data_IF_966046573888
#
_entry.id   IF_966046573888
#
_cell.length_a   1.000
_cell.length_b   1.000
_cell.length_c   1.000
_cell.angle_alpha   90.00
_cell.angle_beta   90.00
_cell.angle_gamma   90.00
#
_symmetry.space_group_name_H-M   'P 1'
#
loop_
_entity.id
_entity.type
_entity.pdbx_description
1 polymer ?
#
# COMPACT_ATOMS: atom_id res chain seq x y z
N UNK A 1 -14.64 24.08 10.81
CA UNK A 1 -13.85 23.15 10.25
C UNK A 1 -13.71 21.64 10.71
N UNK A 2 -15.14 21.07 11.62
CA UNK A 2 -14.99 20.02 11.90
C UNK A 2 -15.64 18.85 10.90
N UNK A 3 -16.32 19.93 10.61
CA UNK A 3 -17.87 19.00 9.59
C UNK A 3 -17.26 18.76 8.01
N UNK A 4 -15.97 19.20 7.76
CA UNK A 4 -15.66 18.90 6.65
C UNK A 4 -14.85 17.82 6.47
N UNK A 5 -13.92 17.29 7.74
CA UNK A 5 -13.23 15.96 7.76
C UNK A 5 -14.25 15.11 8.23
N UNK A 6 -15.71 15.03 8.77
CA UNK A 6 -16.30 14.05 9.01
C UNK A 6 -17.21 13.76 7.76
N UNK A 7 -17.77 14.40 7.14
CA UNK A 7 -17.88 13.94 5.71
C UNK A 7 -17.48 13.68 4.72
N UNK A 8 -16.29 13.79 4.92
CA UNK A 8 -15.10 13.16 4.03
C UNK A 8 -14.32 11.34 4.71
N UNK A 9 -14.64 11.35 5.61
CA UNK A 9 -14.49 10.36 6.11
C UNK A 9 -15.65 9.54 6.18
N UNK A 10 -16.50 9.66 6.00
CA UNK A 10 -18.14 8.65 5.96
C UNK A 10 -18.37 8.54 4.02
N UNK A 11 -17.78 9.79 3.46
CA UNK A 11 -17.55 9.05 2.19
C UNK A 11 -16.70 8.10 1.42
N UNK A 12 -15.09 8.09 2.20
CA UNK A 12 -14.33 7.47 1.88
C UNK A 12 -14.72 5.89 2.60
N UNK A 13 -15.01 5.75 3.62
CA UNK A 13 -15.86 4.02 4.46
C UNK A 13 -17.25 4.16 3.31
N UNK A 14 -17.93 4.66 2.77
CA UNK A 14 -19.07 4.25 1.80
C UNK A 14 -18.25 3.65 0.78
N UNK A 15 -17.46 4.20 0.29
CA UNK A 15 -16.59 4.05 -0.81
C UNK A 15 -15.84 2.72 -0.77
N UNK A 16 -15.19 2.71 0.28
CA UNK A 16 -14.88 1.67 0.71
C UNK A 16 -15.19 0.05 0.77
N UNK A 17 -16.42 0.23 0.89
CA UNK A 17 -17.97 -0.64 1.38
C UNK A 17 -18.32 -1.56 0.04
N UNK A 18 -18.16 -0.32 -0.84
CA UNK A 18 -18.63 -1.33 -2.50
C UNK A 18 -17.11 -1.56 -3.15
N UNK A 19 -15.97 -1.91 -2.12
CA UNK A 19 -15.00 -2.77 -2.96
C UNK A 19 -15.51 -4.19 -2.94
N UNK A 20 -14.96 -5.09 -3.75
CA UNK A 20 -15.24 -6.42 -3.77
C UNK A 20 -14.94 -7.30 -2.96
N UNK A 21 -15.14 -8.24 -2.20
CA UNK A 21 -14.70 -8.97 -1.09
C UNK A 21 -13.39 -10.22 -1.14
N UNK A 22 -12.82 -9.84 -2.24
CA UNK A 22 -11.06 -10.18 -2.35
C UNK A 22 -10.31 -8.60 -1.80
N UNK A 23 -10.53 -7.57 -2.56
CA UNK A 23 -10.18 -6.65 -1.92
C UNK A 23 -10.00 -6.42 -0.57
N UNK A 24 -10.89 -6.52 0.18
CA UNK A 24 -11.02 -6.76 1.79
C UNK A 24 -10.50 -8.14 2.15
N UNK A 25 -10.39 -9.01 1.98
CA UNK A 25 -9.21 -10.05 1.89
C UNK A 25 -8.01 -9.65 1.84
N UNK A 26 -7.82 -9.20 0.65
CA UNK A 26 -6.10 -8.84 0.08
C UNK A 26 -5.45 -7.88 0.93
N UNK A 27 -6.54 -6.68 1.29
CA UNK A 27 -6.21 -5.36 2.03
C UNK A 27 -5.48 -6.06 3.33
N UNK A 28 -5.75 -6.96 3.87
CA UNK A 28 -5.29 -6.58 5.08
C UNK A 28 -4.07 -7.94 5.29
N UNK A 29 -3.75 -8.54 3.95
CA UNK A 29 -2.18 -8.80 3.67
C UNK A 29 -0.96 -8.41 3.30
N UNK A 30 -2.05 -7.41 2.34
CA UNK A 30 -1.30 -5.80 1.55
C UNK A 30 -0.42 -5.11 3.04
N UNK A 31 -1.52 -4.86 4.11
CA UNK A 31 -1.13 -3.88 5.17
C UNK A 31 -0.24 -4.34 5.85
N UNK A 32 -0.30 -5.54 6.22
CA UNK A 32 0.85 -6.32 7.26
C UNK A 32 1.91 -6.29 6.48
N UNK A 33 2.05 -6.57 5.63
CA UNK A 33 3.58 -6.56 4.22
C UNK A 33 3.98 -5.00 4.18
N UNK A 34 3.24 -3.83 3.99
CA UNK A 34 3.83 -2.66 4.12
C UNK A 34 3.70 -2.23 5.11
N UNK A 35 2.96 -2.67 6.64
CA UNK A 35 3.62 -1.98 7.73
C UNK A 35 5.15 -2.83 8.41
N UNK A 36 5.24 -4.24 7.59
CA UNK A 36 6.97 -4.20 8.03
C UNK A 36 7.96 -3.84 7.01
N UNK A 37 7.04 -2.47 5.62
CA UNK A 37 8.77 -2.49 5.42
C UNK A 37 8.84 -1.35 5.78
N UNK A 38 7.91 -0.60 6.44
CA UNK A 38 7.78 0.90 6.90
C UNK A 38 8.64 0.80 8.43
N UNK A 39 9.09 -0.36 8.52
CA UNK A 39 9.42 0.14 10.12
C UNK A 39 10.82 0.66 10.22
N UNK A 40 11.18 1.41 11.46
CA UNK A 40 12.00 2.07 11.52
C UNK A 40 13.64 1.59 11.29
N UNK A 41 13.66 -0.01 11.15
CA UNK A 41 15.03 -0.04 11.31
C UNK A 41 15.23 -1.02 10.02
N UNK A 42 14.25 -0.58 9.06
CA UNK A 42 14.14 -0.93 7.63
C UNK A 42 14.99 0.40 6.98
N UNK A 43 16.04 -0.16 5.74
CA UNK A 43 16.99 0.89 5.33
C UNK A 43 16.11 1.87 4.07
N UNK A 44 14.77 1.54 4.01
CA UNK A 44 13.95 2.39 3.48
C UNK A 44 13.08 3.24 3.94
N UNK A 45 13.12 3.77 5.41
CA UNK A 45 12.33 4.64 5.59
C UNK A 45 12.08 5.82 5.52
N UNK A 46 13.16 6.43 3.78
CA UNK A 46 12.46 7.43 2.99
C UNK A 46 12.53 7.11 1.13
N UNK A 47 12.39 5.80 0.83
CA UNK A 47 12.34 5.80 -0.48
C UNK A 47 11.54 4.95 -0.68
N UNK A 48 10.79 4.87 -2.05
CA UNK A 48 9.93 3.99 -2.80
C UNK A 48 10.84 2.76 -2.82
N UNK A 49 10.20 1.47 -2.26
CA UNK A 49 11.21 0.41 -2.66
C UNK A 49 11.73 -0.02 -3.86
N UNK A 50 12.91 -0.53 -4.41
CA UNK A 50 12.89 -0.98 -5.68
C UNK A 50 12.21 -2.05 -6.18
N UNK A 51 11.60 -2.05 -7.96
CA UNK A 51 10.66 -3.11 -8.34
C UNK A 51 11.54 -4.65 -7.85
N UNK A 52 12.23 -4.66 -7.59
CA UNK A 52 12.60 -6.44 -7.12
C UNK A 52 12.20 -6.62 -5.47
N UNK A 53 11.74 -5.23 -4.82
CA UNK A 53 11.47 -5.38 -3.41
C UNK A 53 10.17 -5.47 -3.36
N UNK A 54 9.30 -4.57 -4.59
CA UNK A 54 7.75 -4.77 -4.59
C UNK A 54 7.73 -6.00 -5.35
N UNK A 55 8.21 -6.58 -6.27
CA UNK A 55 7.78 -7.78 -7.09
C UNK A 55 7.73 -9.03 -5.65
N UNK A 56 8.88 -9.10 -4.66
CA UNK A 56 8.86 -9.81 -3.61
C UNK A 56 7.71 -9.44 -2.29
N UNK A 57 7.54 -8.43 -2.51
CA UNK A 57 6.42 -7.86 -1.45
C UNK A 57 5.16 -8.89 -1.92
N UNK A 58 4.79 -9.13 -3.22
CA UNK A 58 3.69 -9.06 -3.94
C UNK A 58 3.44 -10.62 -4.05
N UNK A 59 4.55 -11.24 -3.92
CA UNK A 59 4.47 -12.80 -3.94
C UNK A 59 4.40 -13.65 -2.34
N UNK A 60 4.94 -12.44 -1.09
CA UNK A 60 4.57 -12.55 -0.15
C UNK A 60 2.58 -12.41 0.20
N UNK A 61 2.79 -11.46 -0.41
CA UNK A 61 0.80 -11.36 -0.17
C UNK A 61 0.37 -12.64 -1.19
N UNK A 62 0.80 -13.09 -1.93
CA UNK A 62 0.27 -14.06 -2.67
C UNK A 62 -0.04 -15.41 -2.00
N UNK A 63 1.25 -15.37 -1.43
CA UNK A 63 1.42 -16.71 -0.28
C UNK A 63 0.57 -16.70 0.67
N UNK A 64 0.59 -15.56 1.31
CA UNK A 64 -0.13 -15.03 2.54
C UNK A 64 -1.72 -15.70 2.65
N UNK A 65 -1.98 -14.83 1.29
CA UNK A 65 -3.69 -14.94 0.85
C UNK A 65 -4.20 -16.53 0.54
N UNK A 66 -3.15 -17.14 0.02
CA UNK A 66 -3.56 -18.64 -0.84
C UNK A 66 -3.44 -19.88 0.38
N UNK A 67 -2.58 -19.33 1.35
CA UNK A 67 -2.24 -20.15 2.80
C UNK A 67 -3.15 -19.78 3.84
N UNK A 68 -3.39 -18.90 4.01
CA UNK A 68 -4.49 -18.27 5.39
C UNK A 68 -6.02 -18.04 4.98
N UNK A 69 -6.30 -17.55 3.67
CA UNK A 69 -7.45 -17.35 3.16
C UNK A 69 -8.47 -18.49 2.25
N UNK A 70 -7.68 -19.21 1.30
CA UNK A 70 -8.21 -19.97 0.30
C UNK A 70 -7.66 -21.34 0.99
N UNK A 71 -6.46 -21.53 1.83
CA UNK A 71 -6.28 -23.08 2.39
C UNK A 71 -5.90 -23.70 1.26
N UNK A 72 -5.14 -24.87 1.69
CA UNK A 72 -3.76 -25.88 1.00
C UNK A 72 -4.65 -26.40 -0.36
N UNK A 73 -5.84 -26.43 -0.58
CA UNK A 73 -6.41 -27.14 -1.62
C UNK A 73 -6.72 -26.11 -2.70
N UNK A 74 -6.47 -24.34 -2.54
CA UNK A 74 -6.27 -23.90 -3.73
C UNK A 74 -5.34 -23.58 -4.77
N UNK A 75 -4.06 -24.70 -4.42
CA UNK A 75 -2.41 -24.63 -5.23
C UNK A 75 -2.65 -25.09 -5.90
N UNK A 76 -3.62 -25.65 -6.45
CA UNK A 76 -4.13 -26.68 -7.74
C UNK A 76 -3.96 -25.84 -8.99
N UNK A 77 -2.76 -25.97 -9.74
CA UNK A 77 -2.66 -25.67 -11.50
C UNK A 77 -2.58 -24.39 -11.77
N UNK A 78 -1.49 -23.80 -11.61
CA UNK A 78 -0.96 -23.02 -12.67
C UNK A 78 0.78 -23.36 -12.69
N UNK A 79 0.94 -23.73 -13.77
CA UNK A 79 2.53 -24.15 -14.27
C UNK A 79 2.45 -24.14 -15.72
N UNK A 80 2.54 -22.41 -16.35
CA UNK A 80 2.77 -22.69 -17.18
C UNK A 80 4.09 -22.49 -17.87
N UNK A 81 4.98 -23.00 -18.75
CA UNK A 81 6.29 -23.58 -19.15
C UNK A 81 7.20 -22.36 -19.24
N UNK A 82 6.88 -21.18 -19.27
CA UNK A 82 7.46 -19.60 -19.47
C UNK A 82 7.07 -19.30 -17.96
N UNK A 83 8.12 -18.99 -16.72
CA UNK A 83 7.75 -18.90 -15.84
C UNK A 83 7.69 -16.91 -15.93
N UNK A 84 8.44 -16.20 -17.16
CA UNK A 84 8.55 -14.72 -16.58
C UNK A 84 6.85 -14.21 -17.68
N UNK A 85 6.11 -15.10 -18.49
CA UNK A 85 5.32 -14.62 -19.17
C UNK A 85 3.63 -15.39 -18.24
N UNK A 86 3.82 -16.29 -17.52
CA UNK A 86 2.94 -16.88 -16.23
C UNK A 86 3.06 -15.84 -15.35
N UNK A 87 3.86 -15.05 -14.61
CA UNK A 87 3.92 -14.11 -13.70
C UNK A 87 3.23 -12.89 -13.94
N UNK A 88 3.47 -12.16 -15.56
CA UNK A 88 2.75 -11.02 -15.84
C UNK A 88 0.83 -11.41 -16.31
N UNK A 89 0.61 -12.81 -16.25
CA UNK A 89 -0.54 -13.46 -16.92
C UNK A 89 -1.26 -13.35 -15.49
N UNK A 90 -0.76 -13.67 -14.53
CA UNK A 90 -1.48 -13.89 -13.05
C UNK A 90 -2.75 -12.02 -12.39
N UNK A 91 -3.94 -12.53 -13.11
CA UNK A 91 -4.32 -11.27 -12.87
C UNK A 91 -4.93 -10.68 -11.19
N UNK A 92 -4.15 -11.90 -10.41
CA UNK A 92 -4.53 -11.89 -8.70
C UNK A 92 -3.01 -10.80 -8.39
N UNK A 93 -2.24 -11.39 -9.19
CA UNK A 93 -0.74 -10.49 -8.89
C UNK A 93 -0.92 -9.26 -9.19
N UNK A 94 -1.29 -9.20 -10.36
CA UNK A 94 -1.43 -7.64 -10.69
C UNK A 94 -2.29 -6.87 -9.71
N UNK A 95 -3.09 -7.22 -9.87
CA UNK A 95 -4.33 -6.67 -8.50
C UNK A 95 -3.82 -6.14 -7.24
N UNK A 96 -2.70 -7.22 -6.78
CA UNK A 96 -2.27 -7.43 -5.19
C UNK A 96 -1.03 -5.84 -5.64
N UNK A 97 -0.44 -6.40 -6.65
CA UNK A 97 0.60 -4.70 -6.84
C UNK A 97 -0.29 -3.80 -7.39
N UNK A 98 -1.43 -3.54 -7.37
CA UNK A 98 -1.70 -2.16 -7.60
C UNK A 98 -2.42 -1.72 -6.25
N UNK A 99 -3.13 -2.75 -5.53
CA UNK A 99 -3.33 -2.42 -4.09
C UNK A 99 -2.10 -2.34 -3.13
N UNK A 100 -0.98 -2.69 -3.34
CA UNK A 100 0.16 -2.83 -2.67
C UNK A 100 0.69 -0.90 -3.11
N UNK A 101 1.06 -0.81 -4.05
CA UNK A 101 1.67 0.27 -4.67
C UNK A 101 0.72 2.03 -3.73
N UNK A 102 -0.63 1.18 -4.01
CA UNK A 102 -1.81 2.38 -3.68
C UNK A 102 -1.64 2.36 -1.97
N UNK A 103 -1.28 1.16 -1.37
CA UNK A 103 -0.75 1.63 -0.09
C UNK A 103 0.05 2.24 0.82
N UNK A 104 1.20 1.87 0.07
CA UNK A 104 2.61 2.66 0.10
C UNK A 104 2.49 3.99 -0.12
N UNK A 105 1.53 4.18 -1.09
CA UNK A 105 1.41 5.61 -1.55
C UNK A 105 0.62 6.36 -0.71
N UNK A 106 -0.59 5.71 -0.17
CA UNK A 106 -1.34 6.36 0.99
C UNK A 106 -0.73 6.87 2.36
N UNK A 107 0.26 5.85 2.94
CA UNK A 107 1.19 5.83 3.70
C UNK A 107 1.98 7.12 3.52
N UNK A 108 2.62 7.54 2.70
CA UNK A 108 3.49 7.95 2.37
C UNK A 108 2.98 9.95 2.15
N UNK A 109 1.76 9.51 1.17
CA UNK A 109 0.99 10.79 1.50
C UNK A 109 0.51 11.18 2.88
N UNK A 110 1.76 12.21 3.36
CA UNK A 110 1.69 12.92 4.26
C UNK A 110 0.86 14.17 3.92
N UNK A 111 -0.61 14.07 4.35
CA UNK A 111 -1.49 15.45 3.58
C UNK A 111 -0.59 16.18 4.29
N UNK A 112 -0.25 17.61 3.62
CA UNK A 112 0.14 18.90 4.36
C UNK A 112 -1.07 19.41 4.16
N UNK A 113 -0.77 19.14 6.07
CA UNK A 113 -1.79 20.03 6.47
C UNK A 113 -1.58 21.43 5.98
N UNK A 114 -2.26 22.30 5.32
CA UNK A 114 -1.55 23.44 5.08
C UNK A 114 -1.91 24.31 6.55
N UNK A 115 -0.41 24.31 6.92
CA UNK A 115 0.04 24.96 8.07
C UNK A 115 -0.97 26.24 7.98
N UNK A 116 -2.26 27.07 8.93
CA UNK A 116 -2.77 28.38 8.55
C UNK A 116 -1.93 28.87 8.76
N UNK A 117 -0.38 28.88 8.99
CA UNK A 117 0.39 30.24 9.18
C UNK A 117 2.22 30.35 8.58
N UNK A 118 2.05 31.15 8.21
CA UNK A 118 3.66 31.39 7.96
C UNK A 118 3.95 32.64 9.16
N UNK A 119 4.31 32.11 10.29
CA UNK A 119 4.82 32.94 11.09
C UNK A 119 6.03 33.05 10.50
N UNK A 120 6.43 34.54 10.13
CA UNK A 120 7.54 35.15 9.47
C UNK A 120 8.55 34.97 10.92
N UNK A 121 9.35 34.75 10.15
CA UNK A 121 10.57 34.22 10.78
C UNK A 121 11.04 35.77 11.76
N UNK A 122 11.00 35.88 12.81
CA UNK A 122 11.87 37.41 13.07
C UNK A 122 13.78 37.79 13.35
N UNK A 123 14.24 37.01 12.49
CA UNK A 123 15.72 37.31 12.55
C UNK A 123 16.34 37.25 11.05
N UNK A 124 16.31 38.83 10.81
CA UNK A 124 17.04 39.05 9.69
C UNK A 124 18.83 38.51 10.04
N UNK A 125 19.09 37.87 9.42
CA UNK A 125 20.89 37.92 9.74
C UNK A 125 21.34 39.13 9.08
N UNK A 126 22.21 39.43 10.23
CA UNK A 126 23.08 40.60 9.60
C UNK A 126 24.27 39.62 8.90
N UNK A 127 24.83 40.45 7.60
CA UNK A 127 26.02 40.40 7.32
C UNK A 127 26.48 41.10 8.21
N UNK A 128 27.80 40.84 8.77
CA UNK A 128 29.22 41.51 8.48
C UNK A 128 30.28 40.04 9.16
#
# INVERSE_FOLDING_TARGET
MYNNMYYTNQYEQAAESLYPQIYHDLNIHVKRVCQRVDRPNGTTLYGLPSKEVVDQMIEEVYDAYHTETLGSQSRESYMPEDEYYAAQRNPLRNLIGVILIGELLRRRRIYPYPTPYPYPSPYPYPYY
#
